data_IF_492361285570
#
_entry.id   IF_492361285570
#
_cell.length_a   1.000
_cell.length_b   1.000
_cell.length_c   1.000
_cell.angle_alpha   90.00
_cell.angle_beta   90.00
_cell.angle_gamma   90.00
#
_symmetry.space_group_name_H-M   'P 1'
#
loop_
_entity.id
_entity.type
_entity.pdbx_description
1 polymer ?
#
# COMPACT_ATOMS: atom_id res chain seq x y z
N UNK A 1 3.53 6.15 4.66
CA UNK A 1 2.62 4.44 4.51
C UNK A 1 3.38 3.84 4.24
N UNK A 2 3.01 2.51 5.07
CA UNK A 2 3.61 1.07 4.14
C UNK A 2 2.51 0.51 4.31
N UNK A 3 2.13 -0.89 3.36
CA UNK A 3 1.71 -1.68 3.38
C UNK A 3 2.61 -3.03 2.79
N UNK A 4 2.73 -4.20 3.82
CA UNK A 4 3.26 -5.39 4.34
C UNK A 4 1.71 -6.24 3.77
N UNK A 5 2.06 -7.45 2.68
CA UNK A 5 1.53 -7.56 2.16
C UNK A 5 2.28 -9.21 1.54
N UNK A 6 1.25 -10.66 1.61
CA UNK A 6 2.10 -11.87 1.82
C UNK A 6 1.51 -11.47 0.12
N UNK A 7 2.41 -12.68 -1.15
CA UNK A 7 2.16 -12.58 -2.01
C UNK A 7 2.97 -13.35 -2.92
N UNK A 8 2.76 -14.36 -4.10
CA UNK A 8 3.11 -15.70 -4.86
C UNK A 8 3.89 -14.58 -6.22
N UNK A 9 5.04 -15.36 -6.36
CA UNK A 9 5.48 -14.79 -7.70
C UNK A 9 4.34 -14.81 -8.98
N UNK A 10 3.68 -15.29 -9.11
CA UNK A 10 2.65 -15.65 -10.36
C UNK A 10 1.54 -14.14 -10.16
N UNK A 11 1.49 -13.61 -9.13
CA UNK A 11 0.84 -12.49 -8.38
C UNK A 11 1.46 -11.37 -9.59
N UNK A 12 2.90 -10.98 -9.61
CA UNK A 12 3.26 -9.93 -10.16
C UNK A 12 2.50 -9.22 -11.07
N UNK A 13 1.74 -9.66 -12.15
CA UNK A 13 0.51 -8.55 -13.07
C UNK A 13 -0.36 -8.03 -12.05
N UNK A 14 -1.10 -8.62 -11.24
CA UNK A 14 -2.11 -8.09 -9.84
C UNK A 14 -1.16 -7.19 -9.06
N UNK A 15 0.12 -7.48 -8.64
CA UNK A 15 0.84 -6.29 -7.61
C UNK A 15 0.67 -5.04 -8.79
N UNK A 16 1.09 -5.44 -9.88
CA UNK A 16 1.76 -3.97 -10.89
C UNK A 16 0.46 -3.30 -11.42
N UNK A 17 -1.33 -3.46 -11.54
CA UNK A 17 -2.33 -3.40 -11.86
C UNK A 17 -2.79 -2.68 -10.25
N UNK A 18 -2.50 -3.07 -9.20
CA UNK A 18 -2.53 -2.76 -8.01
C UNK A 18 -1.81 -1.07 -7.63
N UNK A 19 -0.57 -1.40 -8.08
CA UNK A 19 0.21 -0.07 -8.16
C UNK A 19 -0.07 1.61 -9.08
N UNK A 20 -0.70 0.76 -10.13
CA UNK A 20 -1.05 1.55 -11.33
C UNK A 20 -2.52 2.47 -10.37
N UNK A 21 -3.66 1.92 -9.73
CA UNK A 21 -4.73 1.89 -9.34
C UNK A 21 -4.52 2.93 -8.02
N UNK A 22 -3.52 2.37 -6.91
CA UNK A 22 -3.09 3.38 -5.77
C UNK A 22 -2.44 4.66 -6.45
N UNK A 23 -1.24 4.31 -7.17
CA UNK A 23 -0.51 5.72 -8.05
C UNK A 23 -1.49 6.59 -8.51
N UNK A 24 -2.73 6.12 -9.29
CA UNK A 24 -3.96 7.42 -10.07
C UNK A 24 -4.22 7.99 -9.20
N UNK A 25 -4.65 6.85 -8.02
CA UNK A 25 -6.02 7.68 -7.19
C UNK A 25 -4.97 8.20 -5.96
N UNK A 26 -4.20 8.07 -5.60
CA UNK A 26 -3.06 9.22 -5.21
C UNK A 26 -2.72 10.81 -5.52
N UNK A 27 -2.34 10.45 -6.88
CA UNK A 27 -2.09 11.48 -7.70
C UNK A 27 -3.76 12.03 -7.60
N UNK A 28 -4.60 11.53 -8.26
CA UNK A 28 -6.26 12.51 -8.71
C UNK A 28 -6.50 12.95 -6.82
N UNK A 29 -6.42 12.06 -5.91
CA UNK A 29 -6.53 13.19 -4.66
C UNK A 29 -5.67 14.12 -4.41
N UNK A 30 -4.45 14.68 -4.84
CA UNK A 30 -3.29 15.45 -4.42
C UNK A 30 -2.68 14.61 -3.19
N UNK A 31 -2.78 13.39 -2.66
CA UNK A 31 -2.00 12.65 -1.54
C UNK A 31 -1.17 12.38 -1.26
N UNK A 32 -0.13 12.97 -2.10
CA UNK A 32 1.26 12.42 -2.74
C UNK A 32 1.49 11.81 -3.62
N UNK A 33 2.44 10.57 -3.28
CA UNK A 33 3.19 9.67 -3.92
C UNK A 33 2.93 7.93 -3.70
N UNK A 34 3.00 6.89 -5.00
CA UNK A 34 3.16 5.89 -4.97
C UNK A 34 5.11 5.93 -4.83
N UNK A 35 5.41 5.07 -3.76
CA UNK A 35 6.98 4.95 -3.96
C UNK A 35 6.94 3.45 -3.93
N UNK A 36 8.30 3.31 -4.13
CA UNK A 36 9.42 1.85 -4.54
C UNK A 36 8.36 0.95 -4.21
N UNK A 37 8.05 0.06 -4.48
CA UNK A 37 7.69 -1.65 -4.59
C UNK A 37 8.74 -2.79 -4.48
N UNK A 38 8.49 -2.82 -2.89
CA UNK A 38 9.52 -4.22 -2.56
C UNK A 38 9.07 -5.38 -2.83
N UNK A 39 9.82 -6.39 -3.57
CA UNK A 39 9.07 -7.86 -3.49
C UNK A 39 10.34 -8.88 -3.65
N UNK A 40 10.11 -9.37 -2.36
CA UNK A 40 11.25 -10.26 -1.87
C UNK A 40 11.54 -11.69 -2.88
N UNK A 41 12.55 -11.87 -3.20
CA UNK A 41 12.25 -13.32 -3.86
C UNK A 41 11.53 -14.63 -3.77
N UNK A 42 11.79 -14.49 -2.75
CA UNK A 42 11.20 -16.22 -1.89
C UNK A 42 9.87 -16.16 -1.97
N UNK A 43 9.10 -15.37 -2.38
CA UNK A 43 7.26 -15.10 -2.69
C UNK A 43 6.86 -15.12 -1.13
N UNK A 44 6.92 -14.01 -0.55
CA UNK A 44 6.34 -14.10 0.44
C UNK A 44 6.10 -12.63 1.30
N UNK A 45 6.72 -11.54 1.13
CA UNK A 45 7.06 -10.47 1.53
C UNK A 45 7.15 -9.56 0.23
N UNK A 46 5.57 -9.01 0.63
CA UNK A 46 5.41 -6.98 -0.12
C UNK A 46 5.63 -6.20 0.19
N UNK A 47 6.04 -5.42 -0.29
CA UNK A 47 5.95 -4.06 0.43
C UNK A 47 5.28 -2.71 -0.52
N UNK A 48 4.45 -1.88 -0.49
CA UNK A 48 4.26 -1.05 -1.06
C UNK A 48 4.29 0.65 -0.13
N UNK A 49 5.24 1.33 -0.42
CA UNK A 49 5.51 2.57 0.20
C UNK A 49 4.77 3.49 -0.85
N UNK A 50 4.45 4.60 0.31
CA UNK A 50 2.92 5.66 -0.07
C UNK A 50 3.66 6.63 0.63
N UNK A 51 3.86 8.05 -0.26
CA UNK A 51 4.31 9.27 1.21
C UNK A 51 3.22 10.02 0.97
N UNK A 52 3.42 11.17 1.64
CA UNK A 52 2.38 12.04 1.65
C UNK A 52 2.27 12.59 3.35
N UNK A 53 2.09 14.11 2.85
CA UNK A 53 2.18 15.01 4.24
C UNK A 53 0.98 14.25 5.57
N UNK A 54 -0.09 13.99 4.81
CA UNK A 54 -1.19 13.79 5.59
C UNK A 54 -1.48 11.66 5.74
N UNK A 55 -0.65 11.26 6.91
CA UNK A 55 -0.83 9.75 6.93
C UNK A 55 -2.54 9.12 6.86
N UNK A 56 -3.41 10.04 7.22
CA UNK A 56 -4.39 10.10 7.50
C UNK A 56 -5.51 9.96 6.28
N UNK A 57 -5.42 11.06 5.33
CA UNK A 57 -5.76 11.65 4.17
C UNK A 57 -4.67 10.55 3.09
N UNK A 58 -3.92 9.59 3.18
CA UNK A 58 -3.38 9.03 2.32
C UNK A 58 -3.88 7.68 2.44
N UNK A 59 -4.36 7.27 3.78
CA UNK A 59 -4.96 6.22 4.26
C UNK A 59 -6.64 6.32 3.49
N UNK A 60 -7.37 7.06 3.61
CA UNK A 60 -8.68 7.23 2.88
C UNK A 60 -8.60 7.05 1.91
N UNK A 61 -7.82 7.40 0.94
CA UNK A 61 -8.33 7.50 -0.50
C UNK A 61 -7.28 6.29 -0.79
N UNK A 62 -6.31 5.49 -0.33
CA UNK A 62 -6.04 4.02 -0.80
C UNK A 62 -6.68 2.94 -0.23
N UNK A 63 -7.31 3.44 0.95
CA UNK A 63 -7.98 1.97 2.03
C UNK A 63 -8.96 1.17 0.44
N UNK A 64 -9.81 1.99 0.03
CA UNK A 64 -11.02 1.45 -0.45
C UNK A 64 -10.23 0.63 -1.55
N UNK A 65 -9.15 0.75 -2.46
CA UNK A 65 -8.31 -0.08 -2.96
C UNK A 65 -7.70 -1.29 -2.82
N UNK A 66 -7.01 -0.78 -1.79
CA UNK A 66 -6.33 -2.36 -0.65
C UNK A 66 -7.46 -2.84 -0.06
N UNK A 67 -8.41 -2.81 0.53
CA UNK A 67 -9.82 -3.50 1.29
C UNK A 67 -10.12 -4.74 -0.23
N UNK A 68 -10.39 -3.75 -1.86
CA UNK A 68 -11.07 -4.60 -2.98
C UNK A 68 -10.10 -5.87 -3.48
N UNK A 69 -8.52 -5.95 -3.39
CA UNK A 69 -7.58 -6.47 -3.82
C UNK A 69 -7.27 -7.76 -2.65
N UNK A 70 -7.42 -8.93 -3.71
CA UNK A 70 -7.12 -10.00 -3.08
C UNK A 70 -5.76 -10.21 -2.03
N UNK A 71 -4.95 -9.38 -2.67
CA UNK A 71 -3.20 -9.54 -2.10
C UNK A 71 -3.48 -8.61 -0.65
N UNK A 72 -4.47 -7.87 -0.53
CA UNK A 72 -3.86 -7.00 0.31
C UNK A 72 -5.72 -6.49 1.39
N UNK A 73 -6.41 -7.10 0.77
CA UNK A 73 -7.32 -7.28 1.81
C UNK A 73 -6.85 -7.49 3.48
N UNK A 74 -6.02 -8.55 3.74
CA UNK A 74 -5.37 -8.64 5.39
C UNK A 74 -4.28 -8.26 5.89
N UNK A 75 -3.65 -7.21 4.93
CA UNK A 75 -2.23 -6.82 4.90
C UNK A 75 -1.80 -6.18 6.28
N UNK A 76 -1.27 -5.56 6.65
CA UNK A 76 -0.60 -4.81 7.62
C UNK A 76 -0.79 -3.07 7.26
N UNK A 77 -0.75 -2.29 7.81
CA UNK A 77 -0.92 -0.94 7.46
C UNK A 77 0.26 -0.20 8.47
N UNK A 78 1.23 0.63 8.36
CA UNK A 78 1.91 1.06 9.11
C UNK A 78 2.20 2.88 8.39
N UNK A 79 0.83 3.74 9.26
CA UNK A 79 1.77 4.89 9.18
C UNK A 79 2.26 5.84 10.07
N UNK A 80 3.27 6.91 9.51
CA UNK A 80 4.22 7.63 10.04
C UNK A 80 3.30 8.95 10.32
N UNK A 81 3.58 9.50 11.89
CA UNK A 81 3.33 10.77 12.28
C UNK A 81 4.47 11.27 12.85
N UNK A 82 5.62 11.70 11.95
CA UNK A 82 7.15 11.72 11.94
C UNK A 82 7.66 10.66 13.15
N UNK A 83 7.93 10.85 14.55
CA UNK A 83 8.80 9.74 15.24
C UNK A 83 7.50 8.64 15.67
N UNK A 84 6.34 9.49 15.44
CA UNK A 84 5.18 8.15 16.15
C UNK A 84 4.80 7.45 14.86
N UNK A 85 4.74 5.99 14.73
CA UNK A 85 3.63 5.48 13.75
C UNK A 85 2.77 4.28 14.45
N UNK A 86 1.80 3.57 14.08
CA UNK A 86 0.63 3.52 14.70
C UNK A 86 0.63 1.96 12.81
N UNK A 87 0.37 1.22 14.00
CA UNK A 87 0.19 -0.03 12.77
C UNK A 87 -1.12 -1.16 12.99
N UNK A 88 -1.48 -1.12 12.15
CA UNK A 88 -3.20 -2.52 11.98
C UNK A 88 -2.59 -3.25 11.12
N UNK A 89 -3.66 -4.65 11.08
CA UNK A 89 -4.44 -4.90 10.16
C UNK A 89 -5.59 -4.32 8.99
N UNK A 90 -5.28 -4.29 8.08
CA UNK A 90 -6.64 -4.16 6.94
C UNK A 90 -8.00 -4.49 7.40
N UNK A 91 -8.91 -4.63 7.66
CA UNK A 91 -10.25 -5.11 7.76
C UNK A 91 -11.34 -4.48 7.00
#
# INVERSE_FOLDING_TARGET
MMVHFDYYPKDRPQIHALEQRLASAIKHADAGELGETEIHIDGNDGYLYMYGSDPDRLYRVTSPILKSSRLTAHSEVTKWYGPRRETFVIR
#
